data_IF_758478859013
#
_entry.id   IF_758478859013
#
_cell.length_a   1.000
_cell.length_b   1.000
_cell.length_c   1.000
_cell.angle_alpha   90.00
_cell.angle_beta   90.00
_cell.angle_gamma   90.00
#
_symmetry.space_group_name_H-M   'P 1'
#
loop_
_entity.id
_entity.type
_entity.pdbx_description
1 polymer ?
#
# COMPACT_ATOMS: atom_id res chain seq x y z
N UNK A 1 11.11 -29.60 -24.62
CA UNK A 1 12.06 -28.33 -23.76
C UNK A 1 11.11 -26.90 -23.66
N UNK A 2 10.71 -26.93 -22.11
CA UNK A 2 10.32 -25.73 -21.58
C UNK A 2 10.71 -25.25 -20.09
N UNK A 3 11.24 -24.45 -19.80
CA UNK A 3 12.36 -24.43 -18.35
C UNK A 3 10.92 -23.47 -17.64
N UNK A 4 10.23 -24.32 -16.85
CA UNK A 4 10.05 -23.85 -15.69
C UNK A 4 10.55 -23.54 -14.45
N UNK A 5 11.38 -21.83 -14.62
CA UNK A 5 11.78 -21.88 -13.56
C UNK A 5 11.15 -21.45 -12.37
N UNK A 6 10.76 -22.27 -11.75
CA UNK A 6 10.38 -21.48 -9.98
C UNK A 6 11.05 -20.74 -8.92
N UNK A 7 10.99 -19.37 -9.53
CA UNK A 7 11.27 -18.68 -8.81
C UNK A 7 10.63 -18.66 -7.30
N UNK A 8 10.53 -19.21 -6.39
CA UNK A 8 9.99 -19.29 -5.06
C UNK A 8 12.04 -18.14 -4.65
N UNK A 9 11.41 -16.72 -4.36
CA UNK A 9 12.49 -16.03 -3.65
C UNK A 9 12.26 -16.17 -2.30
N UNK A 10 13.28 -16.57 -1.75
CA UNK A 10 12.93 -17.28 0.08
C UNK A 10 12.65 -15.64 0.47
N UNK A 11 11.80 -15.22 1.26
CA UNK A 11 11.40 -13.61 1.55
C UNK A 11 12.11 -14.33 3.23
N UNK A 12 13.33 -13.50 3.32
CA UNK A 12 13.82 -13.26 4.67
C UNK A 12 12.98 -12.27 5.39
N UNK A 13 11.75 -12.36 6.03
CA UNK A 13 11.12 -11.35 7.39
C UNK A 13 12.10 -10.51 7.69
N UNK A 14 12.83 -9.87 7.68
CA UNK A 14 13.01 -9.05 8.14
C UNK A 14 12.21 -7.70 8.83
N UNK A 15 11.05 -7.83 9.75
CA UNK A 15 9.86 -7.11 9.60
C UNK A 15 10.47 -6.04 10.41
N UNK A 16 10.77 -4.87 10.16
CA UNK A 16 9.81 -3.56 10.67
C UNK A 16 8.25 -2.81 10.88
N UNK A 17 7.61 -3.65 11.60
CA UNK A 17 6.74 -3.26 12.27
C UNK A 17 6.14 -1.97 12.61
N UNK A 18 5.31 -1.02 11.47
CA UNK A 18 4.93 0.30 11.66
C UNK A 18 3.71 -0.11 12.30
N UNK A 19 3.32 -0.39 13.53
CA UNK A 19 2.07 -0.47 13.83
C UNK A 19 1.37 1.55 14.74
N UNK A 20 1.06 1.62 13.97
CA UNK A 20 0.81 3.36 14.39
C UNK A 20 -0.22 3.34 15.62
N UNK A 21 -0.06 2.70 16.54
CA UNK A 21 -1.07 3.74 18.02
C UNK A 21 -1.70 4.86 17.90
N UNK A 22 -2.98 4.76 17.88
CA UNK A 22 -3.15 5.99 18.06
C UNK A 22 -3.65 6.78 19.21
N UNK A 23 -3.00 7.46 19.95
CA UNK A 23 -3.43 8.26 21.06
C UNK A 23 -2.33 9.28 21.32
N UNK A 24 -3.86 10.63 21.17
CA UNK A 24 -3.57 11.96 22.21
C UNK A 24 -2.70 12.95 21.29
N UNK A 25 -3.00 14.14 21.47
CA UNK A 25 -2.53 15.55 20.57
C UNK A 25 -1.57 15.91 21.55
N UNK A 26 -0.29 16.53 21.12
CA UNK A 26 0.05 17.74 21.71
C UNK A 26 1.30 18.38 20.67
N UNK A 27 1.05 19.65 20.54
CA UNK A 27 1.55 20.68 19.94
C UNK A 27 3.08 20.49 20.02
N UNK A 28 3.55 20.36 19.67
CA UNK A 28 5.10 20.91 19.32
C UNK A 28 5.67 21.35 18.32
N UNK A 29 5.77 22.63 18.04
CA UNK A 29 6.99 22.79 16.91
C UNK A 29 8.21 22.18 16.78
N UNK A 30 8.14 21.13 15.28
CA UNK A 30 9.70 21.21 14.96
C UNK A 30 9.52 21.41 13.39
N UNK A 31 10.17 22.24 13.17
CA UNK A 31 10.63 22.35 11.08
C UNK A 31 10.95 21.08 11.24
N UNK A 32 10.37 20.29 10.35
CA UNK A 32 10.93 18.94 9.53
C UNK A 32 11.86 19.42 9.05
N UNK A 33 13.14 19.15 9.02
CA UNK A 33 14.65 18.96 8.52
C UNK A 33 14.15 17.41 8.28
N UNK A 34 13.74 17.45 6.73
CA UNK A 34 13.35 16.37 6.25
C UNK A 34 14.53 15.88 5.75
N UNK A 35 15.12 14.72 6.84
CA UNK A 35 16.38 14.38 7.14
C UNK A 35 17.11 14.07 5.32
N UNK A 36 17.67 14.92 4.92
CA UNK A 36 18.61 14.57 3.78
C UNK A 36 19.08 13.64 3.55
N UNK A 37 18.68 12.65 3.44
CA UNK A 37 18.84 11.12 3.44
C UNK A 37 18.51 10.65 2.35
N UNK A 38 19.25 10.54 1.27
CA UNK A 38 19.50 9.86 -0.26
C UNK A 38 18.33 9.29 0.05
N UNK A 39 17.18 9.47 -1.01
CA UNK A 39 15.85 8.38 -1.30
C UNK A 39 16.30 7.31 -1.78
N UNK A 40 15.71 6.13 -1.68
CA UNK A 40 16.29 5.05 -2.49
C UNK A 40 15.46 5.28 -3.81
N UNK A 41 15.95 4.45 -4.71
CA UNK A 41 15.58 3.98 -6.40
C UNK A 41 14.42 3.07 -5.85
N UNK A 42 13.54 3.27 -6.70
CA UNK A 42 12.26 2.34 -6.74
C UNK A 42 12.46 1.53 -7.61
N UNK A 43 12.94 0.10 -7.41
CA UNK A 43 13.67 -0.91 -8.27
C UNK A 43 12.26 -1.85 -8.57
N UNK A 44 11.38 -2.24 -7.90
CA UNK A 44 10.62 -3.01 -7.74
C UNK A 44 8.91 -2.45 -7.41
N UNK A 45 7.72 -2.89 -8.17
CA UNK A 45 6.22 -2.35 -7.29
C UNK A 45 5.51 -3.62 -7.20
N UNK A 46 4.75 -4.41 -6.65
CA UNK A 46 4.35 -5.23 -6.34
C UNK A 46 2.47 -5.40 -5.58
N UNK A 47 1.70 -5.61 -6.50
CA UNK A 47 0.23 -5.84 -5.65
C UNK A 47 0.03 -7.07 -5.23
N UNK A 48 -0.39 -7.22 -3.85
CA UNK A 48 -1.00 -8.77 -3.22
C UNK A 48 -2.41 -8.08 -3.18
N UNK A 49 -3.39 -8.73 -3.72
CA UNK A 49 -4.32 -8.57 -3.41
C UNK A 49 -5.11 -10.13 -3.04
N UNK A 50 -5.63 -9.78 -2.07
CA UNK A 50 -6.42 -11.00 -0.81
C UNK A 50 -7.93 -11.35 -1.61
N UNK A 51 -8.30 -11.33 -3.37
CA UNK A 51 -9.42 -11.06 -3.87
C UNK A 51 -9.60 -12.17 -4.60
N UNK A 52 -10.98 -13.02 -4.88
CA UNK A 52 -11.23 -13.94 -5.89
C UNK A 52 -11.97 -12.94 -6.66
N UNK A 53 -12.13 -11.76 -7.12
CA UNK A 53 -12.23 -10.42 -8.05
C UNK A 53 -10.87 -10.51 -8.59
N UNK A 54 -10.86 -9.89 -9.80
CA UNK A 54 -9.75 -9.35 -10.91
C UNK A 54 -9.44 -8.49 -10.96
N UNK A 55 -9.00 -7.74 -10.21
CA UNK A 55 -8.08 -6.19 -9.95
C UNK A 55 -7.43 -6.63 -11.07
N UNK A 56 -6.75 -5.88 -12.19
CA UNK A 56 -5.86 -5.76 -13.01
C UNK A 56 -4.39 -5.05 -12.19
N UNK A 57 -3.01 -5.09 -12.56
CA UNK A 57 -2.08 -4.38 -12.24
C UNK A 57 -1.95 -3.43 -12.77
N UNK A 58 -2.63 -3.31 -14.23
CA UNK A 58 -2.62 -1.71 -14.96
C UNK A 58 -3.51 -1.19 -14.28
N UNK A 59 -4.60 -0.88 -13.49
CA UNK A 59 -5.56 -0.83 -12.80
C UNK A 59 -5.01 0.13 -11.21
N UNK A 60 -4.28 -0.67 -10.87
CA UNK A 60 -3.84 -0.52 -9.72
C UNK A 60 -2.10 0.52 -9.88
N UNK A 61 -1.42 0.01 -10.66
CA UNK A 61 -0.62 1.15 -11.23
C UNK A 61 -1.09 2.19 -11.51
N UNK A 62 -1.98 2.53 -12.19
CA UNK A 62 -2.42 3.54 -12.13
C UNK A 62 -3.06 4.69 -11.31
N UNK A 63 -3.40 3.72 -9.93
CA UNK A 63 -3.87 4.58 -8.68
C UNK A 63 -2.85 5.38 -7.84
N UNK A 64 -1.63 4.36 -7.75
CA UNK A 64 -0.10 5.10 -7.06
C UNK A 64 0.86 6.00 -7.72
N UNK A 65 1.21 7.05 -7.08
CA UNK A 65 1.72 7.93 -7.90
C UNK A 65 3.17 7.21 -8.04
N UNK A 66 3.62 5.87 -6.86
CA UNK A 66 5.30 5.93 -7.35
C UNK A 66 5.51 5.27 -8.67
N UNK A 67 6.16 5.23 -8.98
CA UNK A 67 6.77 4.94 -10.16
C UNK A 67 8.24 4.03 -10.19
N UNK A 68 8.37 3.12 -11.13
CA UNK A 68 9.97 2.19 -10.96
C UNK A 68 10.87 3.37 -11.62
N UNK A 69 11.77 3.39 -11.14
CA UNK A 69 13.47 4.71 -11.37
C UNK A 69 12.92 6.00 -11.09
N UNK A 70 11.90 5.89 -9.79
CA UNK A 70 11.62 7.43 -9.67
C UNK A 70 12.75 6.99 -7.65
N UNK A 71 12.75 8.38 -7.43
CA UNK A 71 13.05 8.16 -6.21
C UNK A 71 11.78 7.93 -4.74
N UNK A 72 12.14 6.97 -3.76
CA UNK A 72 11.19 7.06 -3.08
C UNK A 72 10.66 7.89 -1.91
N UNK A 73 9.42 8.49 -1.99
CA UNK A 73 9.54 9.77 -1.15
C UNK A 73 8.31 9.19 -0.08
N UNK A 74 8.63 9.54 1.19
CA UNK A 74 7.24 9.15 1.94
C UNK A 74 6.20 10.20 1.87
N UNK A 75 6.26 11.11 1.21
CA UNK A 75 4.74 12.05 0.77
C UNK A 75 4.33 11.10 -0.81
N UNK A 76 4.82 10.33 -1.47
CA UNK A 76 4.90 9.82 -2.68
C UNK A 76 4.06 8.48 -2.25
N UNK A 77 4.12 7.42 -0.93
CA UNK A 77 3.80 6.78 -0.21
C UNK A 77 2.13 6.89 -0.02
N UNK A 78 2.31 8.08 1.06
CA UNK A 78 0.96 8.41 1.44
C UNK A 78 0.33 8.66 0.39
N UNK A 79 0.33 9.87 -0.89
CA UNK A 79 -0.59 9.89 -1.74
C UNK A 79 -0.84 9.15 -2.31
N UNK A 80 -0.08 7.92 -2.95
CA UNK A 80 -0.78 6.18 -3.25
C UNK A 80 -1.66 5.71 -2.37
N UNK A 81 -1.43 5.68 -1.04
CA UNK A 81 -2.55 5.12 -0.17
C UNK A 81 -3.61 5.61 -0.22
N UNK A 82 -3.56 7.33 -0.29
CA UNK A 82 -4.70 8.28 -0.30
C UNK A 82 -5.68 8.13 -1.45
N UNK A 83 -4.91 7.89 -3.04
CA UNK A 83 -5.66 7.60 -4.01
C UNK A 83 -6.52 6.56 -3.85
N UNK A 84 -5.18 5.03 -3.33
CA UNK A 84 -5.70 3.79 -3.21
C UNK A 84 -7.52 3.77 -2.11
N UNK A 85 -7.30 4.59 -1.62
CA UNK A 85 -8.89 4.44 -0.33
C UNK A 85 -10.01 5.54 -1.16
N UNK A 86 -9.37 6.34 -2.01
CA UNK A 86 -10.44 7.21 -2.77
C UNK A 86 -11.51 6.49 -4.04
N UNK A 87 -10.92 5.19 -3.94
CA UNK A 87 -11.86 3.98 -4.98
C UNK A 87 -12.64 3.73 -4.17
N UNK A 88 -12.79 3.43 -2.61
CA UNK A 88 -13.45 2.90 -1.65
C UNK A 88 -13.82 1.24 -2.05
N UNK A 89 -12.74 0.49 -2.58
CA UNK A 89 -12.55 -0.94 -3.05
C UNK A 89 -12.58 -1.71 -1.80
N UNK A 90 -11.03 -1.23 -0.87
CA UNK A 90 -10.75 -2.12 0.19
C UNK A 90 -11.02 -1.51 1.16
N UNK A 91 -11.44 -2.50 2.62
CA UNK A 91 -10.99 -2.76 3.34
C UNK A 91 -9.98 -2.16 3.90
N UNK A 92 -8.97 -3.10 3.61
CA UNK A 92 -7.74 -3.07 4.36
C UNK A 92 -6.47 -2.82 3.07
N UNK A 93 -5.17 -1.50 3.25
CA UNK A 93 -4.20 -1.26 2.93
C UNK A 93 -2.95 -1.13 3.90
N UNK A 94 -2.01 -1.81 3.48
CA UNK A 94 -0.73 -1.71 3.81
C UNK A 94 -0.04 -1.39 2.52
N UNK A 95 1.51 -0.72 2.94
CA UNK A 95 2.39 -0.21 2.18
C UNK A 95 3.39 -0.97 3.00
N UNK A 96 4.11 -1.80 2.47
CA UNK A 96 5.45 -2.15 2.84
C UNK A 96 6.45 -1.78 1.93
N UNK A 97 7.61 -1.49 2.42
CA UNK A 97 9.00 -1.08 1.59
C UNK A 97 9.80 -1.82 2.82
N UNK A 98 10.62 -2.63 1.66
CA UNK A 98 12.24 -3.40 1.44
C UNK A 98 13.26 -2.18 1.21
N UNK A 99 14.17 -2.16 1.76
CA UNK A 99 15.38 -1.66 1.47
C UNK A 99 16.21 -1.89 1.17
N UNK A 100 16.89 -2.23 0.22
CA UNK A 100 18.40 -3.19 0.00
C UNK A 100 19.44 -2.24 -1.42
N UNK A 101 20.59 -1.75 -0.50
CA UNK A 101 21.58 -1.19 -1.23
C UNK A 101 21.46 0.20 -2.11
N UNK A 102 20.17 1.16 -1.41
CA UNK A 102 20.04 2.34 -1.88
C UNK A 102 18.76 1.89 -3.19
N UNK A 103 18.57 1.02 -2.98
CA UNK A 103 17.02 0.39 -3.99
C UNK A 103 16.01 0.14 -3.06
N UNK A 104 14.42 0.70 -3.26
CA UNK A 104 13.35 0.19 -2.56
C UNK A 104 12.71 -1.01 -3.38
N UNK A 105 12.34 -1.50 -3.05
CA UNK A 105 11.25 -2.23 -3.38
C UNK A 105 9.56 -2.36 -2.49
N UNK A 106 8.68 -2.18 -3.51
CA UNK A 106 7.20 -1.73 -2.44
C UNK A 106 6.41 -2.43 -2.68
N UNK A 107 5.81 -3.10 -1.96
CA UNK A 107 4.88 -4.21 -1.76
C UNK A 107 3.26 -3.44 -1.27
N UNK A 108 2.52 -3.41 -2.12
CA UNK A 108 1.03 -3.14 -1.50
C UNK A 108 0.34 -4.05 -1.32
N UNK A 109 0.02 -4.27 -0.06
CA UNK A 109 -1.29 -5.44 0.26
C UNK A 109 -2.41 -4.51 0.31
N UNK A 110 -3.38 -5.12 -0.49
CA UNK A 110 -4.59 -4.72 -0.97
C UNK A 110 -5.75 -6.07 -0.33
N UNK A 111 -6.51 -5.73 0.51
CA UNK A 111 -7.75 -6.15 1.05
C UNK A 111 -9.32 -5.66 0.89
N UNK A 112 -10.05 -6.53 -0.21
CA UNK A 112 -11.39 -5.67 -0.85
C UNK A 112 -12.59 -5.90 0.41
N UNK A 113 -13.46 -4.75 -0.08
CA UNK A 113 -14.36 -4.92 0.81
C UNK A 113 -15.41 -6.24 0.13
N UNK A 114 -16.31 -7.00 0.99
CA UNK A 114 -16.85 -8.25 -0.02
C UNK A 114 -17.72 -7.12 -0.31
N UNK A 115 -18.48 -8.27 -1.24
CA UNK A 115 -19.07 -7.96 -2.29
C UNK A 115 -20.59 -8.22 -1.32
N UNK A 116 -21.87 -6.88 -1.38
CA UNK A 116 -22.68 -7.35 -0.83
C UNK A 116 -23.89 -7.88 -1.58
N UNK A 117 -24.16 -8.82 -0.84
CA UNK A 117 -25.68 -10.01 -1.65
C UNK A 117 -26.63 -9.31 -0.89
N UNK A 118 -27.14 -8.80 -0.06
CA UNK A 118 -28.74 -8.30 0.06
C UNK A 118 -28.62 -7.57 0.64
N UNK A 119 -29.35 -6.61 0.67
CA UNK A 119 -29.62 -5.02 1.78
C UNK A 119 -31.29 -5.55 2.12
N UNK A 120 -31.40 -5.82 3.56
CA UNK A 120 -32.78 -5.70 4.34
C UNK A 120 -32.48 -4.25 5.40
N UNK A 121 -33.82 -3.37 4.73
CA UNK A 121 -34.08 -2.13 5.42
C UNK A 121 -35.12 -2.61 6.66
N UNK A 122 -34.78 -2.10 7.78
CA UNK A 122 -35.52 -2.31 9.08
C UNK A 122 -35.89 -1.58 9.63
N UNK A 123 -37.42 -0.93 9.42
CA UNK A 123 -38.05 -0.08 9.92
C UNK A 123 -37.83 1.52 9.61
N UNK A 124 -38.57 2.01 8.80
CA UNK A 124 -38.41 3.80 8.95
C UNK A 124 -39.27 4.53 9.98
N UNK A 125 -39.03 4.70 11.05
CA UNK A 125 -40.14 5.83 12.02
C UNK A 125 -40.46 6.79 11.23
N UNK A 126 -41.69 6.72 10.59
CA UNK A 126 -42.26 7.64 10.11
C UNK A 126 -42.47 9.00 11.12
N UNK A 127 -42.13 10.02 11.19
CA UNK A 127 -42.37 11.12 12.21
C UNK A 127 -43.28 12.29 11.28
#
# INVERSE_FOLDING_TARGET
MATTDGWITRIRVLGFLAVLFLTVPALLSSGETVPDGEFPVIDSISFQVASPYRVSYEELAGLVTVRLGTLLTPAAIRESIRRLHRKTLFRELAAYVLEDGGRAQVLFYLRPLPVVTEIEVRGTKRV
#
